data_IF_591389817351
#
_entry.id   IF_591389817351
#
_cell.length_a   1.000
_cell.length_b   1.000
_cell.length_c   1.000
_cell.angle_alpha   90.00
_cell.angle_beta   90.00
_cell.angle_gamma   90.00
#
_symmetry.space_group_name_H-M   'P 1'
#
loop_
_entity.id
_entity.type
_entity.pdbx_description
1 polymer ?
#
# COMPACT_ATOMS: atom_id res chain seq x y z
N UNK A 1 10.57 19.15 -16.78
CA UNK A 1 10.54 19.10 -14.96
C UNK A 1 10.35 20.55 -14.54
N UNK A 2 8.67 20.54 -14.19
CA UNK A 2 8.38 21.60 -14.28
C UNK A 2 9.47 22.13 -12.96
N UNK A 3 10.27 23.59 -13.00
CA UNK A 3 10.77 24.51 -11.65
C UNK A 3 9.65 25.04 -10.91
N UNK A 4 9.40 24.29 -10.00
CA UNK A 4 8.28 24.71 -9.08
C UNK A 4 9.14 25.96 -8.30
N UNK A 5 9.15 26.95 -8.82
CA UNK A 5 9.68 28.61 -8.29
C UNK A 5 8.29 28.68 -7.69
N UNK A 6 8.33 28.15 -6.72
CA UNK A 6 7.25 29.26 -5.60
C UNK A 6 8.01 30.26 -4.86
N UNK A 7 7.52 31.14 -4.67
CA UNK A 7 7.89 32.18 -4.08
C UNK A 7 8.35 31.64 -2.95
N UNK A 8 9.14 31.15 -1.90
CA UNK A 8 8.29 31.30 -0.21
C UNK A 8 9.03 32.20 0.03
N UNK A 9 8.86 32.78 1.15
CA UNK A 9 9.15 33.97 1.71
C UNK A 9 10.58 33.18 2.27
N UNK A 10 11.71 34.26 2.70
CA UNK A 10 12.71 33.36 3.45
C UNK A 10 12.53 33.03 4.67
N UNK A 11 11.95 33.33 5.47
CA UNK A 11 11.16 32.89 6.61
C UNK A 11 10.54 31.27 6.61
N UNK A 12 9.45 31.37 5.73
CA UNK A 12 9.06 29.51 5.50
C UNK A 12 10.24 28.74 4.81
N UNK A 13 11.26 29.22 4.50
CA UNK A 13 12.40 28.41 3.75
C UNK A 13 13.06 28.49 4.63
N UNK A 14 13.38 28.98 6.03
CA UNK A 14 14.02 28.80 7.17
C UNK A 14 13.15 27.38 8.02
N UNK A 15 12.20 28.26 8.04
CA UNK A 15 11.07 26.91 8.91
C UNK A 15 11.35 25.22 8.36
N UNK A 16 11.14 25.74 7.41
CA UNK A 16 11.05 23.88 6.51
C UNK A 16 12.38 23.83 6.70
N UNK A 17 13.74 24.06 6.69
CA UNK A 17 15.15 23.71 6.58
C UNK A 17 15.22 23.33 8.23
N UNK A 18 14.60 24.10 9.07
CA UNK A 18 14.73 23.41 10.65
C UNK A 18 14.42 22.32 10.60
N UNK A 19 12.18 21.67 9.98
CA UNK A 19 11.64 21.01 10.10
C UNK A 19 12.42 20.03 9.32
N UNK A 20 13.30 19.76 8.43
CA UNK A 20 13.96 18.91 7.85
C UNK A 20 15.29 18.54 8.45
N UNK A 21 15.78 19.05 9.07
CA UNK A 21 17.00 18.85 10.43
C UNK A 21 16.16 17.80 11.60
N UNK A 22 15.17 17.80 11.85
CA UNK A 22 14.07 16.96 12.85
C UNK A 22 13.91 17.98 14.25
N UNK A 23 13.67 19.13 14.15
CA UNK A 23 13.50 20.10 15.27
C UNK A 23 11.84 19.84 15.12
N UNK A 24 10.94 20.08 16.90
CA UNK A 24 9.76 20.17 16.34
C UNK A 24 9.04 21.05 16.09
N UNK A 25 8.03 20.71 15.58
CA UNK A 25 7.39 21.74 14.33
C UNK A 25 7.28 23.35 15.09
N UNK A 26 7.03 23.70 16.56
CA UNK A 26 6.97 24.65 17.36
C UNK A 26 8.42 25.50 17.76
N UNK A 27 9.71 24.64 17.67
CA UNK A 27 10.59 25.06 17.52
C UNK A 27 11.48 25.40 16.62
N UNK A 28 10.99 24.82 15.47
CA UNK A 28 11.47 25.37 14.46
C UNK A 28 10.68 26.35 14.06
N UNK A 29 9.31 26.56 14.26
CA UNK A 29 8.32 27.74 13.86
C UNK A 29 9.13 29.18 14.73
N UNK A 30 9.68 28.71 15.93
CA UNK A 30 10.66 29.79 16.77
C UNK A 30 11.76 29.92 16.00
N UNK A 31 12.86 29.26 15.77
CA UNK A 31 13.70 29.95 14.87
C UNK A 31 13.87 29.90 13.85
N UNK A 32 12.60 30.08 13.10
CA UNK A 32 12.38 30.85 11.79
C UNK A 32 11.75 32.17 12.02
N UNK A 33 11.63 32.37 13.42
CA UNK A 33 11.01 33.91 13.94
C UNK A 33 9.09 33.74 13.66
N UNK A 34 8.73 33.42 13.47
CA UNK A 34 7.31 32.94 14.02
C UNK A 34 6.82 32.50 15.28
N UNK A 35 5.44 32.61 15.77
CA UNK A 35 4.97 32.28 17.25
C UNK A 35 4.71 30.97 16.98
N UNK A 36 5.38 30.36 18.38
CA UNK A 36 5.41 28.80 18.57
C UNK A 36 3.82 28.15 18.30
N UNK A 37 2.78 28.98 18.31
CA UNK A 37 1.37 28.69 17.76
C UNK A 37 1.07 28.61 16.27
N UNK A 38 1.39 29.22 15.54
CA UNK A 38 1.34 29.61 14.14
C UNK A 38 1.85 28.49 13.20
N UNK A 39 2.89 27.74 13.54
CA UNK A 39 3.47 26.69 12.96
C UNK A 39 1.91 25.49 12.74
N UNK A 40 0.86 25.53 12.99
CA UNK A 40 -0.48 24.94 12.67
C UNK A 40 -0.51 25.31 11.22
N UNK A 41 -0.76 26.68 11.11
CA UNK A 41 -1.20 27.20 9.86
C UNK A 41 -0.02 27.16 9.18
N UNK A 42 1.04 26.87 9.37
CA UNK A 42 2.08 26.98 8.21
C UNK A 42 2.53 25.81 7.77
N UNK A 43 1.88 24.21 8.17
CA UNK A 43 1.58 22.67 8.15
C UNK A 43 0.79 22.98 7.41
N UNK A 44 -0.32 23.38 7.16
CA UNK A 44 -1.17 23.46 6.86
C UNK A 44 -1.45 24.00 5.01
N UNK A 45 -0.47 24.59 4.97
CA UNK A 45 -0.44 25.75 3.74
C UNK A 45 0.18 24.41 2.64
N UNK A 46 -0.41 24.33 1.71
CA UNK A 46 0.65 23.73 0.50
C UNK A 46 1.43 24.26 0.00
N UNK A 47 1.89 25.42 0.27
CA UNK A 47 2.97 25.87 -0.02
C UNK A 47 4.59 25.09 0.33
N UNK A 48 3.92 25.88 1.62
CA UNK A 48 5.37 25.07 2.69
C UNK A 48 5.20 23.02 2.77
N UNK A 49 4.08 22.33 3.03
CA UNK A 49 3.84 21.10 2.54
C UNK A 49 4.45 20.82 1.17
N UNK A 50 4.63 21.10 -0.01
CA UNK A 50 5.28 21.04 -1.10
C UNK A 50 6.91 21.04 -1.03
N UNK A 51 7.25 22.59 -0.09
CA UNK A 51 8.65 22.37 -0.19
C UNK A 51 9.32 21.43 1.10
N UNK A 52 8.08 21.06 1.50
CA UNK A 52 9.10 19.92 2.78
C UNK A 52 9.10 18.88 2.01
N UNK A 53 8.39 18.39 0.99
CA UNK A 53 8.07 17.27 0.31
C UNK A 53 9.59 17.44 -0.55
N UNK A 54 9.75 18.36 -1.20
CA UNK A 54 10.28 18.53 -2.42
C UNK A 54 12.05 18.77 -1.53
N UNK A 55 11.93 19.22 -0.58
CA UNK A 55 13.27 19.30 0.24
C UNK A 55 13.84 18.12 0.85
N UNK A 56 13.30 17.26 1.48
CA UNK A 56 13.26 15.45 1.65
C UNK A 56 13.77 14.85 0.64
N UNK A 57 13.12 14.86 -0.44
CA UNK A 57 13.20 14.29 -1.68
C UNK A 57 14.39 14.60 -2.47
N UNK A 58 14.62 15.67 -2.13
CA UNK A 58 16.30 16.19 -2.37
C UNK A 58 17.76 15.44 -1.74
N UNK A 59 17.21 15.74 -0.68
CA UNK A 59 18.10 14.88 0.38
C UNK A 59 18.23 13.54 -0.08
N UNK A 60 17.31 12.84 0.32
CA UNK A 60 17.55 11.49 -0.16
C UNK A 60 17.89 10.99 -1.31
N UNK A 61 17.20 11.65 -2.91
CA UNK A 61 18.14 11.75 -3.99
C UNK A 61 19.57 11.76 -3.51
N UNK A 62 19.72 13.06 -3.34
CA UNK A 62 21.16 13.03 -3.97
C UNK A 62 22.34 13.02 -2.96
N UNK A 63 22.07 13.07 -1.57
CA UNK A 63 22.97 12.82 -0.34
C UNK A 63 22.92 11.03 -0.05
N UNK A 64 21.68 11.03 0.27
CA UNK A 64 21.67 9.70 1.21
C UNK A 64 21.87 8.04 0.37
N UNK A 65 20.87 8.20 -1.06
CA UNK A 65 20.87 7.44 -1.81
C UNK A 65 21.81 7.13 -2.76
N UNK A 66 22.79 7.34 -3.10
CA UNK A 66 24.25 7.20 -3.18
C UNK A 66 25.11 6.89 -1.77
N UNK A 67 24.75 7.22 -0.87
CA UNK A 67 25.06 6.91 0.59
C UNK A 67 25.24 4.66 0.67
N UNK A 68 23.89 4.89 0.56
CA UNK A 68 23.12 3.45 0.80
C UNK A 68 23.97 2.46 -0.24
N UNK A 69 23.63 2.96 -1.91
CA UNK A 69 24.40 2.07 -2.47
C UNK A 69 25.64 1.47 -2.70
N UNK A 70 26.09 2.66 -1.90
CA UNK A 70 27.98 2.34 -1.63
C UNK A 70 27.81 1.32 -0.49
N UNK A 71 27.06 1.45 0.57
CA UNK A 71 27.03 0.90 2.14
C UNK A 71 26.46 -0.20 1.15
N UNK A 72 25.47 -1.05 0.39
CA UNK A 72 25.35 -2.39 -0.20
C UNK A 72 26.50 -2.78 -0.90
N UNK A 73 26.94 -2.13 -1.51
CA UNK A 73 28.51 -2.68 -2.15
C UNK A 73 29.62 -3.32 -1.35
N UNK A 74 29.56 -2.20 -0.34
CA UNK A 74 30.53 -2.74 0.55
C UNK A 74 29.91 -4.32 1.13
N UNK A 75 28.55 -4.58 1.75
CA UNK A 75 28.48 -5.29 1.89
C UNK A 75 28.63 -6.72 1.60
N UNK A 76 28.28 -6.88 0.15
CA UNK A 76 28.63 -7.79 -0.86
C UNK A 76 29.83 -8.22 -0.82
N UNK A 77 30.93 -7.01 -0.85
CA UNK A 77 32.35 -7.92 -0.71
C UNK A 77 32.93 -8.34 0.15
N UNK A 78 31.70 -7.50 1.66
CA UNK A 78 32.30 -8.29 3.27
C UNK A 78 32.23 -9.88 3.53
N UNK A 79 33.29 -10.63 3.57
CA UNK A 79 33.00 -11.71 3.72
C UNK A 79 32.91 -12.31 5.03
N UNK A 80 33.08 -11.42 6.33
CA UNK A 80 32.53 -11.11 7.56
C UNK A 80 30.73 -11.00 7.76
N UNK A 81 30.19 -10.61 6.47
CA UNK A 81 29.03 -10.58 6.80
C UNK A 81 27.56 -11.52 6.47
N UNK A 82 27.01 -12.03 7.18
CA UNK A 82 26.29 -13.52 7.47
C UNK A 82 25.83 -13.22 5.87
N UNK A 83 25.91 -14.59 5.30
CA UNK A 83 25.97 -14.89 4.12
C UNK A 83 24.32 -14.86 3.87
N UNK A 84 23.28 -14.74 4.40
CA UNK A 84 21.79 -14.04 4.07
C UNK A 84 21.81 -12.78 4.22
N UNK A 85 22.73 -11.76 4.89
CA UNK A 85 22.31 -10.20 4.63
C UNK A 85 23.27 -10.00 3.05
N UNK A 86 24.08 -10.51 2.50
CA UNK A 86 24.43 -10.41 1.54
C UNK A 86 23.70 -11.00 -0.10
N UNK A 87 23.34 -12.39 0.41
CA UNK A 87 22.29 -12.36 -0.56
C UNK A 87 21.25 -11.33 -0.87
N UNK A 88 20.49 -10.53 0.31
CA UNK A 88 19.57 -9.57 0.02
C UNK A 88 20.16 -8.91 -0.30
N UNK A 89 21.21 -8.21 0.06
CA UNK A 89 21.58 -6.83 -0.87
C UNK A 89 22.24 -6.98 -2.08
N UNK A 90 22.82 -8.09 -2.34
CA UNK A 90 22.18 -8.25 -3.90
C UNK A 90 20.89 -8.39 -4.36
N UNK A 91 19.66 -8.95 -3.75
CA UNK A 91 18.98 -9.13 -4.97
C UNK A 91 18.42 -7.99 -4.76
N UNK A 92 18.98 -6.88 -3.50
CA UNK A 92 17.94 -5.63 -3.79
C UNK A 92 19.21 -4.62 -5.31
N UNK A 93 19.70 -5.05 -5.15
CA UNK A 93 20.79 -4.36 -6.02
C UNK A 93 20.08 -4.75 -7.22
N UNK A 94 19.90 -6.00 -7.85
CA UNK A 94 19.14 -6.51 -9.09
C UNK A 94 18.01 -5.74 -9.05
N UNK A 95 17.11 -5.88 -8.01
CA UNK A 95 15.71 -5.58 -8.73
C UNK A 95 16.00 -3.76 -8.59
N UNK A 96 16.60 -3.59 -8.12
CA UNK A 96 16.48 -1.78 -8.46
C UNK A 96 17.25 -1.34 -10.12
N UNK A 97 18.30 -2.02 -10.27
CA UNK A 97 18.75 -2.08 -11.64
C UNK A 97 17.54 -2.97 -12.29
N UNK A 98 16.62 -3.80 -12.42
CA UNK A 98 15.18 -4.62 -13.57
C UNK A 98 15.70 -5.44 -13.22
N UNK A 99 17.27 -6.24 -13.06
CA UNK A 99 17.85 -7.59 -13.57
C UNK A 99 16.11 -8.83 -12.67
N UNK A 100 14.28 -7.56 -12.80
CA UNK A 100 13.85 -9.16 -11.64
C UNK A 100 13.39 -9.48 -12.99
N UNK A 101 12.79 -11.26 -12.13
CA UNK A 101 12.95 -12.51 -13.11
C UNK A 101 11.30 -12.03 -13.31
N UNK A 102 11.02 -12.54 -14.43
CA UNK A 102 9.47 -12.01 -14.97
C UNK A 102 8.39 -12.37 -13.88
N UNK A 103 7.91 -11.56 -13.57
CA UNK A 103 6.35 -12.14 -12.77
C UNK A 103 5.80 -12.82 -13.62
N UNK A 104 5.38 -13.97 -13.32
CA UNK A 104 4.28 -15.20 -13.24
C UNK A 104 3.46 -14.18 -13.59
N UNK A 105 2.65 -14.27 -15.65
CA UNK A 105 1.92 -14.03 -15.36
C UNK A 105 0.78 -14.50 -15.15
N UNK A 106 0.06 -13.69 -13.81
CA UNK A 106 -1.17 -14.01 -13.69
C UNK A 106 -2.21 -13.95 -14.99
N UNK A 107 -2.09 -15.33 -15.30
CA UNK A 107 -3.36 -14.96 -16.12
C UNK A 107 -4.44 -14.46 -15.60
N UNK A 108 -4.86 -13.36 -15.57
CA UNK A 108 -5.98 -12.80 -15.71
C UNK A 108 -6.61 -13.72 -17.08
N UNK A 109 -7.56 -14.83 -17.01
CA UNK A 109 -8.03 -15.42 -17.52
C UNK A 109 -9.37 -14.41 -18.48
N UNK A 110 -8.72 -13.55 -19.58
CA UNK A 110 -9.45 -12.86 -20.19
C UNK A 110 -11.00 -13.10 -19.85
N UNK A 111 -11.56 -12.58 -18.94
CA UNK A 111 -13.38 -12.45 -18.78
C UNK A 111 -13.23 -11.79 -20.15
N UNK A 112 -14.25 -12.50 -20.87
CA UNK A 112 -14.80 -12.43 -22.04
C UNK A 112 -15.85 -11.79 -21.56
N UNK A 113 -15.85 -10.82 -22.24
CA UNK A 113 -17.58 -9.90 -21.99
C UNK A 113 -18.12 -10.36 -22.71
N UNK A 114 -19.24 -10.78 -21.49
CA UNK A 114 -20.61 -11.63 -22.40
C UNK A 114 -21.42 -11.16 -23.48
N UNK A 115 -20.76 -10.09 -23.99
CA UNK A 115 -21.66 -9.41 -25.47
C UNK A 115 -20.57 -9.80 -26.45
N UNK A 116 -19.20 -10.68 -26.16
CA UNK A 116 -18.42 -10.69 -27.04
C UNK A 116 -18.44 -12.46 -27.26
N UNK A 117 -19.53 -12.99 -26.20
CA UNK A 117 -19.04 -14.23 -26.67
C UNK A 117 -20.06 -14.92 -27.98
N UNK A 118 -19.95 -16.12 -28.42
CA UNK A 118 -21.12 -16.78 -29.15
C UNK A 118 -22.20 -17.86 -28.99
N UNK A 119 -23.07 -17.49 -29.52
CA UNK A 119 -24.13 -18.41 -28.84
C UNK A 119 -23.81 -19.66 -28.60
N UNK A 120 -22.93 -20.44 -28.78
CA UNK A 120 -22.53 -22.09 -28.01
C UNK A 120 -21.86 -22.08 -27.20
N UNK A 121 -20.97 -20.41 -27.05
CA UNK A 121 -19.60 -20.49 -26.27
C UNK A 121 -20.90 -19.82 -24.79
N UNK A 122 -21.92 -19.38 -24.84
CA UNK A 122 -22.78 -18.95 -23.91
C UNK A 122 -24.10 -19.92 -23.51
N UNK A 123 -23.95 -20.92 -24.35
CA UNK A 123 -25.24 -22.51 -24.34
C UNK A 123 -23.72 -22.72 -23.33
N UNK A 124 -22.53 -22.97 -23.38
CA UNK A 124 -21.81 -23.82 -23.05
C UNK A 124 -21.64 -23.55 -21.29
N UNK A 125 -21.89 -22.29 -21.24
CA UNK A 125 -21.39 -21.08 -19.91
C UNK A 125 -22.74 -21.39 -19.11
N UNK A 126 -23.97 -21.42 -20.03
CA UNK A 126 -25.12 -21.64 -19.27
C UNK A 126 -25.00 -23.05 -18.39
N UNK A 127 -24.64 -24.25 -19.00
CA UNK A 127 -24.63 -25.63 -18.52
C UNK A 127 -23.96 -25.63 -17.36
N UNK A 128 -22.72 -25.37 -17.65
CA UNK A 128 -21.43 -24.91 -16.24
C UNK A 128 -22.24 -24.09 -15.14
N UNK A 129 -23.21 -23.53 -15.52
CA UNK A 129 -23.78 -22.56 -13.86
C UNK A 129 -24.55 -23.02 -13.64
N UNK A 130 -25.11 -23.92 -14.64
CA UNK A 130 -26.67 -25.01 -14.08
C UNK A 130 -26.22 -25.98 -13.21
N UNK A 131 -25.15 -26.76 -13.65
CA UNK A 131 -24.48 -27.77 -13.19
C UNK A 131 -23.32 -27.16 -11.66
N UNK A 132 -23.44 -26.07 -11.30
CA UNK A 132 -22.66 -25.58 -10.20
C UNK A 132 -24.22 -25.44 -9.40
N UNK A 133 -24.96 -24.80 -9.94
CA UNK A 133 -26.66 -24.49 -9.22
C UNK A 133 -27.24 -25.57 -8.66
N UNK A 134 -27.08 -27.06 -9.47
CA UNK A 134 -27.65 -28.46 -8.88
C UNK A 134 -26.83 -28.58 -7.72
N UNK A 135 -25.25 -28.61 -8.11
CA UNK A 135 -24.21 -29.26 -7.24
C UNK A 135 -24.47 -28.51 -5.67
N UNK A 136 -24.93 -27.49 -5.59
CA UNK A 136 -25.41 -26.63 -4.55
C UNK A 136 -26.60 -26.14 -3.82
N UNK A 137 -27.35 -27.28 -4.63
CA UNK A 137 -28.49 -26.90 -4.51
C UNK A 137 -28.93 -28.05 -2.99
N UNK A 138 -29.42 -27.76 -1.97
CA UNK A 138 -29.71 -28.29 -0.80
C UNK A 138 -31.65 -29.08 -0.66
N UNK A 139 -31.25 -30.25 -1.01
CA UNK A 139 -32.98 -30.90 -0.76
C UNK A 139 -33.79 -30.34 0.35
N UNK A 140 -34.80 -29.81 -0.14
CA UNK A 140 -35.97 -29.35 1.27
C UNK A 140 -37.00 -30.19 0.95
N UNK A 141 -36.98 -31.63 0.08
CA UNK A 141 -38.27 -32.11 0.02
C UNK A 141 -38.45 -33.31 0.71
N UNK A 142 -38.50 -33.25 2.49
CA UNK A 142 -39.48 -34.30 3.57
C UNK A 142 -39.94 -33.14 3.77
N UNK A 143 -41.40 -34.34 4.22
CA UNK A 143 -42.64 -33.58 4.99
C UNK A 143 -42.14 -33.23 6.59
N UNK A 144 -42.96 -31.88 7.04
CA UNK A 144 -42.83 -31.61 8.28
C UNK A 144 -43.59 -32.63 9.28
N UNK A 145 -42.55 -33.35 9.57
CA UNK A 145 -43.26 -34.27 10.56
C UNK A 145 -42.43 -34.53 11.97
N UNK A 146 -42.83 -33.19 12.86
CA UNK A 146 -41.91 -33.76 13.93
C UNK A 146 -42.66 -33.28 14.94
N UNK A 147 -43.59 -34.42 15.55
CA UNK A 147 -44.33 -34.23 17.04
C UNK A 147 -43.36 -33.96 17.96
N UNK A 148 -43.93 -32.61 18.77
CA UNK A 148 -42.92 -32.35 20.07
C UNK A 148 -43.39 -33.41 21.05
N UNK A 149 -42.77 -34.00 21.80
CA UNK A 149 -43.18 -34.60 23.00
C UNK A 149 -43.41 -34.23 24.54
N UNK A 150 -43.82 -34.34 25.15
CA UNK A 150 -44.86 -33.64 26.26
C UNK A 150 -43.80 -33.40 27.49
N UNK A 151 -44.59 -32.17 27.68
CA UNK A 151 -44.43 -31.57 28.82
C UNK A 151 -45.51 -31.75 30.14
N UNK A 152 -45.87 -32.51 31.08
CA UNK A 152 -46.81 -33.39 32.25
C UNK A 152 -46.31 -31.77 33.07
N UNK A 153 -46.94 -31.20 33.39
CA UNK A 153 -47.68 -30.29 34.74
C UNK A 153 -49.06 -30.99 34.68
N UNK A 154 -49.52 -31.80 35.87
CA UNK A 154 -49.47 -31.62 37.09
C UNK A 154 -50.46 -31.35 37.77
N UNK A 155 -51.40 -32.49 38.20
CA UNK A 155 -52.50 -31.44 39.12
C UNK A 155 -52.94 -30.32 40.05
N UNK A 156 -54.13 -29.82 40.18
CA UNK A 156 -54.99 -29.76 41.34
C UNK A 156 -56.30 -28.66 40.72
N UNK A 157 -57.20 -28.61 41.00
CA UNK A 157 -58.24 -29.03 42.13
C UNK A 157 -59.45 -29.99 41.89
#
# INVERSE_FOLDING_TARGET
MATLTTNLTEREDAFVELLCEGLSPGDAASGAGYPARSYIGLLQSPRVSRRVEWRMRSVIRNELAPKAIRLLGRILDDESASPKVRVQAARFLLERAGYVAPRAQIQEAAEKSISAMTAEELASLVEKLEQERASRAKDVSAPNAQAMPGQAIGQAA
#
